data_IF_773541765380
#
_entry.id   IF_773541765380
#
_cell.length_a   1.000
_cell.length_b   1.000
_cell.length_c   1.000
_cell.angle_alpha   90.00
_cell.angle_beta   90.00
_cell.angle_gamma   90.00
#
_symmetry.space_group_name_H-M   'P 1'
#
loop_
_entity.id
_entity.type
_entity.pdbx_description
1 polymer ?
#
# COMPACT_ATOMS: atom_id res chain seq x y z
N UNK A 1 6.07 -64.47 -42.94
CA UNK A 1 6.49 -64.19 -44.54
C UNK A 1 5.39 -63.85 -45.36
N UNK A 2 6.01 -62.57 -45.95
CA UNK A 2 5.73 -61.85 -47.42
C UNK A 2 5.12 -62.36 -48.41
N UNK A 3 3.43 -62.37 -48.68
CA UNK A 3 3.62 -63.01 -50.32
C UNK A 3 4.58 -62.68 -51.29
N UNK A 4 4.95 -63.23 -52.20
CA UNK A 4 6.46 -62.86 -52.48
C UNK A 4 5.88 -61.52 -53.87
N UNK A 5 4.26 -62.41 -54.78
CA UNK A 5 3.60 -60.68 -55.39
C UNK A 5 3.54 -59.73 -54.77
N UNK A 6 3.02 -59.64 -53.63
CA UNK A 6 3.49 -58.30 -52.84
C UNK A 6 4.35 -57.49 -52.74
N UNK A 7 5.96 -57.79 -53.01
CA UNK A 7 6.84 -57.85 -52.84
C UNK A 7 7.26 -57.04 -54.23
N UNK A 8 7.11 -58.32 -55.07
CA UNK A 8 7.17 -57.75 -56.93
C UNK A 8 6.23 -56.55 -57.08
N UNK A 9 5.26 -56.32 -56.94
CA UNK A 9 3.86 -55.57 -56.85
C UNK A 9 4.58 -54.03 -56.52
N UNK A 10 5.25 -53.79 -55.05
CA UNK A 10 5.74 -52.58 -54.60
C UNK A 10 7.14 -52.15 -55.43
N UNK A 11 7.65 -53.14 -55.75
CA UNK A 11 9.04 -52.70 -56.38
C UNK A 11 9.13 -52.23 -57.69
N UNK A 12 8.01 -52.45 -58.66
CA UNK A 12 7.46 -52.18 -60.07
C UNK A 12 6.53 -50.71 -59.82
N UNK A 13 6.09 -50.56 -58.70
CA UNK A 13 5.86 -49.29 -58.22
C UNK A 13 6.77 -48.28 -58.39
N UNK A 14 7.62 -48.64 -57.58
CA UNK A 14 9.09 -47.75 -56.94
C UNK A 14 9.58 -47.37 -58.31
N UNK A 15 9.92 -48.28 -59.27
CA UNK A 15 10.05 -48.10 -60.49
C UNK A 15 10.02 -47.22 -61.54
N UNK A 16 8.39 -47.29 -61.48
CA UNK A 16 7.56 -46.66 -61.80
C UNK A 16 6.82 -45.32 -61.42
N UNK A 17 7.23 -44.43 -61.27
CA UNK A 17 6.53 -43.24 -60.20
C UNK A 17 5.36 -42.89 -61.09
N UNK A 18 5.22 -42.43 -62.74
CA UNK A 18 4.29 -41.94 -62.90
C UNK A 18 2.71 -42.96 -62.72
N UNK A 19 2.90 -44.16 -62.67
CA UNK A 19 2.52 -45.08 -63.12
C UNK A 19 1.23 -45.53 -61.73
N UNK A 20 0.07 -45.87 -61.76
CA UNK A 20 -0.81 -45.60 -60.54
C UNK A 20 -1.05 -46.96 -59.80
N UNK A 21 -0.87 -47.00 -58.56
CA UNK A 21 -1.65 -48.29 -57.67
C UNK A 21 -2.41 -49.09 -58.31
N UNK A 22 -3.28 -48.42 -59.05
CA UNK A 22 -4.48 -49.62 -59.76
C UNK A 22 -3.96 -50.12 -61.03
N UNK A 23 -3.08 -49.70 -61.71
CA UNK A 23 -2.26 -49.92 -62.57
C UNK A 23 -1.63 -51.44 -62.29
N UNK A 24 -0.79 -51.24 -61.28
CA UNK A 24 0.18 -52.33 -60.42
C UNK A 24 -0.94 -53.22 -60.20
N UNK A 25 -2.00 -53.31 -59.59
CA UNK A 25 -2.95 -54.24 -59.29
C UNK A 25 -3.70 -54.95 -60.02
N UNK A 26 -3.95 -54.44 -61.25
CA UNK A 26 -4.77 -55.29 -62.30
C UNK A 26 -3.00 -56.53 -63.01
N UNK A 27 -1.87 -55.79 -62.83
CA UNK A 27 -0.29 -56.57 -63.46
C UNK A 27 -0.31 -57.88 -62.60
N UNK A 28 0.06 -57.33 -61.49
CA UNK A 28 0.11 -58.70 -59.93
C UNK A 28 -1.10 -59.58 -59.72
N UNK A 29 -2.19 -58.89 -59.95
CA UNK A 29 -3.61 -59.31 -59.82
C UNK A 29 -3.80 -59.44 -58.13
N UNK A 30 -3.33 -58.57 -57.78
CA UNK A 30 -3.14 -57.99 -56.20
C UNK A 30 -4.09 -57.30 -56.12
N UNK A 31 -4.90 -57.29 -54.97
CA UNK A 31 -6.28 -56.12 -54.61
C UNK A 31 -5.49 -55.01 -54.24
N UNK A 32 -6.58 -53.92 -54.78
CA UNK A 32 -6.22 -52.56 -54.74
C UNK A 32 -5.67 -52.16 -52.95
N UNK A 33 -6.93 -52.61 -52.63
CA UNK A 33 -7.08 -51.91 -50.73
C UNK A 33 -5.87 -52.74 -50.58
N UNK A 34 -5.30 -53.66 -50.62
CA UNK A 34 -4.08 -54.85 -50.30
C UNK A 34 -2.89 -54.05 -50.48
N UNK A 35 -2.60 -53.77 -51.50
CA UNK A 35 -1.53 -53.04 -51.82
C UNK A 35 -1.30 -51.46 -51.08
N UNK A 36 -2.44 -50.96 -51.15
CA UNK A 36 -2.50 -49.67 -50.49
C UNK A 36 -2.14 -49.48 -49.30
N UNK A 37 -2.55 -50.84 -48.13
CA UNK A 37 -2.32 -51.15 -47.37
C UNK A 37 -0.71 -51.37 -46.79
N UNK A 38 -0.33 -52.18 -47.91
CA UNK A 38 1.05 -52.61 -47.75
C UNK A 38 2.12 -51.64 -47.87
N UNK A 39 2.12 -50.26 -48.83
CA UNK A 39 2.67 -49.11 -48.93
C UNK A 39 2.62 -48.39 -48.23
N UNK A 40 1.04 -48.10 -47.07
CA UNK A 40 0.77 -47.47 -46.18
C UNK A 40 1.52 -47.85 -44.86
N UNK A 41 2.00 -49.05 -44.72
CA UNK A 41 2.43 -49.87 -43.53
C UNK A 41 3.80 -49.41 -43.68
N UNK A 42 4.77 -49.70 -44.84
CA UNK A 42 5.72 -49.08 -44.69
C UNK A 42 6.38 -47.93 -44.43
N UNK A 43 5.41 -46.96 -45.06
CA UNK A 43 5.64 -45.82 -44.94
C UNK A 43 5.16 -45.43 -43.50
N UNK A 44 4.97 -45.56 -42.91
CA UNK A 44 4.72 -45.77 -41.26
C UNK A 44 5.73 -45.87 -40.49
N UNK A 45 6.95 -44.67 -41.06
CA UNK A 45 8.01 -45.10 -39.48
C UNK A 45 7.69 -45.24 -38.54
N UNK A 46 8.16 -46.29 -38.38
CA UNK A 46 7.67 -47.39 -36.45
C UNK A 46 8.05 -46.35 -35.44
N UNK A 47 6.88 -45.47 -35.17
CA UNK A 47 6.82 -44.93 -33.85
C UNK A 47 6.12 -46.00 -33.19
N UNK A 48 6.80 -46.57 -32.67
CA UNK A 48 7.18 -47.94 -31.43
C UNK A 48 5.91 -47.37 -30.78
N UNK A 49 4.61 -47.98 -30.27
CA UNK A 49 3.73 -47.79 -29.25
C UNK A 49 4.30 -48.20 -28.23
N UNK A 50 5.29 -47.81 -27.46
CA UNK A 50 5.88 -48.25 -26.37
C UNK A 50 4.99 -47.72 -25.02
N UNK A 51 4.58 -48.43 -24.41
CA UNK A 51 3.87 -48.88 -23.47
C UNK A 51 4.27 -47.26 -22.68
N UNK A 52 3.33 -47.13 -21.80
CA UNK A 52 3.65 -45.46 -21.01
C UNK A 52 4.56 -45.47 -19.85
N UNK A 53 5.78 -46.10 -19.98
CA UNK A 53 6.69 -46.55 -19.14
C UNK A 53 7.83 -45.62 -19.64
N UNK A 54 7.34 -44.69 -19.87
CA UNK A 54 8.52 -43.18 -19.55
C UNK A 54 9.84 -43.02 -19.32
N UNK A 55 11.15 -44.06 -19.99
CA UNK A 55 12.39 -43.86 -18.79
C UNK A 55 12.49 -42.85 -19.03
N UNK A 56 13.65 -42.79 -17.58
CA UNK A 56 13.66 -41.40 -17.33
C UNK A 56 14.78 -40.35 -17.84
N UNK A 57 14.41 -39.16 -18.42
CA UNK A 57 15.08 -38.70 -19.28
C UNK A 57 16.46 -38.12 -18.64
N UNK A 58 17.65 -38.43 -19.59
CA UNK A 58 18.80 -38.33 -18.68
C UNK A 58 19.34 -37.07 -17.50
N UNK A 59 18.21 -36.13 -17.84
CA UNK A 59 18.70 -34.89 -16.67
C UNK A 59 17.94 -35.65 -15.58
N UNK A 60 16.27 -36.29 -15.97
CA UNK A 60 16.01 -37.11 -14.44
C UNK A 60 16.89 -38.16 -13.96
N UNK A 61 17.91 -39.02 -14.47
CA UNK A 61 18.54 -39.79 -14.33
C UNK A 61 20.02 -38.89 -13.29
N UNK A 62 20.36 -37.97 -13.84
CA UNK A 62 21.79 -37.18 -13.38
C UNK A 62 21.25 -36.57 -12.07
N UNK A 63 20.08 -35.92 -12.04
CA UNK A 63 19.51 -35.72 -10.61
C UNK A 63 18.94 -36.63 -9.93
N UNK A 64 18.59 -37.74 -9.98
CA UNK A 64 17.90 -39.11 -9.33
C UNK A 64 20.13 -39.50 -8.84
N UNK A 65 20.59 -39.65 -10.01
CA UNK A 65 22.07 -40.20 -9.26
C UNK A 65 22.64 -39.17 -8.49
N UNK A 66 22.53 -37.81 -8.09
CA UNK A 66 23.10 -36.73 -7.50
C UNK A 66 22.31 -36.57 -5.72
N UNK A 67 20.81 -36.77 -5.95
CA UNK A 67 20.28 -36.88 -4.47
C UNK A 67 20.67 -38.30 -4.44
N UNK A 68 20.74 -39.26 -4.51
CA UNK A 68 20.62 -40.70 -4.09
C UNK A 68 22.40 -40.48 -3.42
N UNK A 69 23.33 -40.26 -4.13
CA UNK A 69 24.88 -39.66 -3.38
C UNK A 69 24.72 -38.75 -2.03
N UNK A 70 23.73 -37.82 -2.37
CA UNK A 70 23.89 -36.85 -1.15
C UNK A 70 23.33 -37.54 -0.23
N UNK A 71 22.30 -38.69 -0.01
CA UNK A 71 21.39 -39.38 0.91
C UNK A 71 22.42 -40.08 1.66
N UNK A 72 23.18 -40.65 0.80
CA UNK A 72 24.24 -41.79 1.53
C UNK A 72 25.81 -41.03 2.07
N UNK A 73 25.73 -39.69 1.43
CA UNK A 73 27.03 -39.09 2.26
C UNK A 73 26.39 -38.10 3.82
N UNK A 74 24.80 -38.36 3.94
CA UNK A 74 24.31 -38.07 5.09
C UNK A 74 23.85 -39.76 5.79
N UNK A 75 24.23 -40.51 6.02
CA UNK A 75 24.16 -41.62 6.01
C UNK A 75 23.20 -42.56 6.24
N UNK A 76 21.80 -42.23 6.07
CA UNK A 76 20.36 -42.14 5.59
C UNK A 76 20.44 -43.45 4.86
N UNK A 77 21.15 -43.32 3.50
CA UNK A 77 21.07 -44.18 2.23
C UNK A 77 19.70 -44.31 1.63
N UNK A 78 19.55 -44.40 0.60
CA UNK A 78 19.30 -44.16 -0.82
C UNK A 78 18.14 -45.76 -0.91
N UNK A 79 17.01 -45.82 -0.49
CA UNK A 79 16.28 -47.30 0.02
C UNK A 79 14.99 -46.94 -1.32
N UNK A 80 14.61 -48.11 -2.03
CA UNK A 80 13.87 -48.26 -3.04
C UNK A 80 12.87 -47.39 -3.39
N UNK A 81 12.05 -47.17 -1.73
CA UNK A 81 10.60 -46.68 -1.27
C UNK A 81 11.44 -45.05 -1.46
N UNK A 82 12.29 -44.42 -1.22
CA UNK A 82 12.59 -42.95 -0.92
C UNK A 82 12.86 -42.58 -2.63
N UNK A 83 13.20 -43.56 -3.29
CA UNK A 83 13.62 -42.89 -4.94
C UNK A 83 12.41 -42.93 -5.65
N UNK A 84 11.35 -44.05 -4.99
CA UNK A 84 10.22 -44.27 -5.35
C UNK A 84 9.56 -42.60 -5.20
N UNK A 85 9.11 -42.14 -3.77
CA UNK A 85 8.96 -41.32 -3.53
C UNK A 85 9.14 -40.13 -4.18
N UNK A 86 10.51 -39.92 -4.60
CA UNK A 86 11.07 -38.46 -5.13
C UNK A 86 10.54 -38.78 -6.76
N UNK A 87 10.52 -39.75 -7.12
CA UNK A 87 10.19 -39.38 -8.67
C UNK A 87 8.73 -39.22 -9.10
N UNK A 88 8.09 -39.71 -8.13
CA UNK A 88 6.39 -39.58 -8.15
C UNK A 88 5.66 -38.55 -6.81
N UNK A 89 6.11 -38.16 -6.33
CA UNK A 89 6.23 -36.83 -5.35
C UNK A 89 6.26 -35.49 -6.56
N UNK A 90 5.08 -34.96 -6.93
CA UNK A 90 4.19 -33.54 -7.95
C UNK A 90 4.61 -32.77 -6.64
N UNK A 91 5.82 -31.52 -6.85
CA UNK A 91 5.75 -30.53 -5.55
C UNK A 91 4.37 -30.52 -5.26
N UNK A 92 3.85 -30.39 -4.52
CA UNK A 92 2.75 -29.64 -4.43
C UNK A 92 1.92 -28.34 -4.58
N UNK A 93 0.72 -28.47 -5.24
CA UNK A 93 0.63 -27.01 -6.18
C UNK A 93 1.01 -26.00 -4.38
N UNK A 94 1.85 -25.22 -4.99
CA UNK A 94 1.52 -24.41 -4.22
C UNK A 94 0.41 -23.25 -4.15
N UNK A 95 -0.96 -23.24 -3.38
CA UNK A 95 -2.02 -22.68 -3.73
C UNK A 95 -1.77 -21.47 -3.46
N UNK A 96 -1.81 -20.85 -4.79
CA UNK A 96 -1.57 -18.81 -4.91
C UNK A 96 -2.28 -18.36 -3.52
N UNK A 97 -1.96 -18.08 -2.06
CA UNK A 97 -2.81 -17.17 -1.30
C UNK A 97 -2.91 -15.87 -1.71
N UNK A 98 -3.14 -15.54 -2.92
CA UNK A 98 -3.18 -13.85 -3.17
C UNK A 98 -4.90 -13.61 -3.63
N UNK A 99 -5.20 -13.13 -2.09
CA UNK A 99 -6.31 -12.76 -2.45
C UNK A 99 -6.01 -11.28 -2.71
N UNK A 100 -6.53 -10.81 -4.55
CA UNK A 100 -6.29 -9.47 -4.82
C UNK A 100 -6.82 -8.79 -4.51
N UNK A 101 -5.44 -7.84 -4.11
CA UNK A 101 -5.60 -6.62 -3.11
C UNK A 101 -6.04 -5.20 -4.12
N UNK A 102 -5.81 -5.63 -5.70
CA UNK A 102 -6.33 -4.45 -6.36
C UNK A 102 -6.70 -4.74 -7.56
N UNK A 103 -7.68 -3.81 -8.34
CA UNK A 103 -8.26 -4.07 -9.50
C UNK A 103 -7.27 -4.51 -10.44
N UNK A 104 -6.38 -4.67 -10.79
CA UNK A 104 -5.00 -4.38 -11.51
C UNK A 104 -4.55 -6.10 -11.58
N UNK A 105 -4.59 -6.33 -10.31
CA UNK A 105 -4.11 -7.81 -9.69
C UNK A 105 -5.44 -8.96 -10.18
N UNK A 106 -6.37 -8.80 -9.58
CA UNK A 106 -7.35 -9.24 -10.47
C UNK A 106 -7.73 -9.13 -11.55
N UNK A 107 -6.86 -8.22 -12.51
CA UNK A 107 -6.99 -8.34 -14.25
C UNK A 107 -5.88 -9.42 -14.31
N UNK A 108 -5.37 -9.14 -13.77
CA UNK A 108 -3.67 -9.78 -14.60
C UNK A 108 -4.16 -11.38 -13.94
N UNK A 109 -4.72 -12.07 -12.76
CA UNK A 109 -5.19 -13.18 -12.55
C UNK A 109 -6.11 -13.46 -13.57
N UNK A 110 -7.11 -13.26 -13.88
CA UNK A 110 -7.92 -13.15 -14.67
C UNK A 110 -7.52 -13.34 -16.22
N UNK A 111 -6.46 -12.68 -17.02
CA UNK A 111 -5.73 -12.85 -18.01
C UNK A 111 -4.96 -14.54 -17.89
N UNK A 112 -4.13 -14.15 -17.01
CA UNK A 112 -3.90 -15.44 -16.64
C UNK A 112 -4.27 -16.75 -16.57
N UNK A 113 -5.70 -16.99 -16.07
CA UNK A 113 -6.48 -18.17 -16.26
C UNK A 113 -7.62 -18.32 -17.22
N UNK A 114 -7.58 -16.97 -18.14
CA UNK A 114 -8.00 -16.88 -19.25
C UNK A 114 -7.80 -18.05 -20.75
N UNK A 115 -6.29 -17.94 -20.18
CA UNK A 115 -5.54 -18.38 -21.42
C UNK A 115 -5.90 -20.49 -21.15
N UNK A 116 -5.46 -20.60 -19.46
CA UNK A 116 -4.98 -21.67 -19.19
C UNK A 116 -6.28 -22.72 -18.89
N UNK A 117 -7.20 -21.98 -18.04
CA UNK A 117 -8.21 -23.15 -17.93
C UNK A 117 -8.65 -23.90 -18.56
N UNK A 118 -9.21 -22.92 -19.99
CA UNK A 118 -9.95 -23.74 -21.03
C UNK A 118 -9.65 -24.92 -21.89
N UNK A 119 -8.41 -25.21 -22.13
CA UNK A 119 -7.32 -26.37 -22.31
C UNK A 119 -7.44 -27.22 -21.81
N UNK A 120 -8.46 -27.20 -20.13
CA UNK A 120 -8.42 -27.95 -19.16
C UNK A 120 -10.11 -28.76 -18.78
N UNK A 121 -11.07 -27.84 -19.75
CA UNK A 121 -12.41 -27.78 -19.66
C UNK A 121 -12.79 -28.60 -20.56
N UNK A 122 -14.02 -29.23 -20.67
CA UNK A 122 -14.66 -30.08 -21.54
C UNK A 122 -15.38 -28.68 -22.31
N UNK A 123 -16.21 -29.06 -23.67
CA UNK A 123 -16.96 -28.23 -24.11
C UNK A 123 -17.99 -27.58 -23.92
N UNK A 124 -18.43 -28.29 -22.72
CA UNK A 124 -19.79 -26.93 -22.22
C UNK A 124 -19.37 -26.51 -20.87
N UNK A 125 -18.31 -26.82 -20.07
CA UNK A 125 -17.87 -25.75 -18.88
C UNK A 125 -17.14 -25.17 -19.43
N UNK A 126 -16.49 -25.41 -20.38
CA UNK A 126 -15.44 -24.00 -21.37
C UNK A 126 -16.42 -23.17 -21.48
N UNK A 127 -17.78 -23.27 -23.02
CA UNK A 127 -18.44 -22.14 -22.73
C UNK A 127 -19.28 -21.57 -21.59
N UNK A 128 -19.48 -22.38 -20.68
CA UNK A 128 -19.62 -21.21 -19.32
C UNK A 128 -18.93 -20.73 -18.91
N UNK A 129 -17.54 -20.90 -18.44
CA UNK A 129 -16.22 -20.51 -18.04
C UNK A 129 -15.96 -19.17 -19.10
N UNK A 130 -15.95 -19.20 -20.27
CA UNK A 130 -15.64 -18.09 -21.15
C UNK A 130 -16.84 -16.94 -20.82
N UNK A 131 -18.16 -17.79 -21.00
CA UNK A 131 -19.25 -16.53 -20.31
C UNK A 131 -19.06 -15.72 -19.16
N UNK A 132 -18.51 -16.67 -18.45
CA UNK A 132 -18.77 -15.96 -17.02
C UNK A 132 -17.11 -14.83 -16.82
N UNK A 133 -15.84 -15.45 -17.30
CA UNK A 133 -14.70 -14.18 -17.88
C UNK A 133 -15.35 -13.31 -18.91
N UNK A 134 -16.18 -12.94 -19.67
CA UNK A 134 -16.46 -12.10 -20.35
C UNK A 134 -17.53 -11.29 -19.32
N UNK A 135 -18.29 -11.80 -18.77
CA UNK A 135 -19.17 -10.92 -17.75
C UNK A 135 -18.07 -10.62 -16.56
N UNK A 136 -16.79 -10.67 -15.96
CA UNK A 136 -16.01 -10.36 -15.34
C UNK A 136 -15.40 -9.58 -15.27
N UNK A 137 -14.97 -9.51 -17.22
CA UNK A 137 -14.17 -8.36 -17.80
C UNK A 137 -15.13 -7.18 -17.65
N UNK A 138 -16.03 -7.35 -18.12
CA UNK A 138 -17.28 -5.96 -17.81
C UNK A 138 -17.21 -5.33 -16.38
N UNK A 139 -17.37 -6.21 -15.89
CA UNK A 139 -17.76 -5.66 -14.24
C UNK A 139 -16.26 -5.09 -13.65
N UNK A 140 -15.09 -5.66 -14.30
CA UNK A 140 -14.08 -4.98 -13.99
C UNK A 140 -13.85 -3.57 -14.32
N UNK A 141 -13.92 -3.61 -15.67
CA UNK A 141 -13.74 -2.45 -16.60
C UNK A 141 -14.74 -1.14 -15.88
N UNK A 142 -16.00 -0.80 -15.69
CA UNK A 142 -17.20 -0.65 -14.76
C UNK A 142 -16.36 -0.10 -13.00
N UNK A 143 -15.57 -1.44 -12.59
CA UNK A 143 -15.36 -0.81 -11.24
C UNK A 143 -13.58 0.38 -11.20
N UNK A 144 -13.03 0.11 -12.65
CA UNK A 144 -11.99 0.78 -12.54
C UNK A 144 -12.94 2.16 -13.34
N UNK A 145 -13.69 2.54 -14.06
CA UNK A 145 -14.21 3.77 -14.10
C UNK A 145 -15.14 4.44 -13.18
N UNK A 146 -15.08 3.48 -12.11
CA UNK A 146 -15.47 4.04 -10.95
C UNK A 146 -14.47 5.12 -10.12
N UNK A 147 -13.30 4.17 -10.11
CA UNK A 147 -12.31 4.73 -9.26
C UNK A 147 -11.61 5.44 -9.88
N UNK A 148 -11.40 5.51 -11.00
CA UNK A 148 -11.18 6.79 -12.05
C UNK A 148 -12.31 8.42 -11.94
N UNK A 149 -13.55 7.82 -11.92
CA UNK A 149 -14.27 9.13 -11.30
C UNK A 149 -14.39 9.61 -9.99
N UNK A 150 -14.29 8.72 -9.16
CA UNK A 150 -13.94 8.95 -8.07
C UNK A 150 -12.56 10.02 -7.74
N UNK A 151 -11.23 9.87 -8.74
CA UNK A 151 -10.03 10.27 -8.29
C UNK A 151 -10.31 12.20 -9.46
N UNK A 152 -11.59 12.23 -10.04
CA UNK A 152 -11.89 13.33 -11.13
C UNK A 152 -12.46 13.71 -9.71
N UNK A 153 -13.28 13.56 -9.54
CA UNK A 153 -14.24 14.24 -8.45
C UNK A 153 -13.27 14.53 -7.16
N UNK A 154 -12.86 14.27 -6.88
CA UNK A 154 -11.68 14.31 -5.83
C UNK A 154 -10.03 15.31 -6.14
N UNK A 155 -9.86 15.42 -7.41
CA UNK A 155 -9.39 16.45 -7.96
C UNK A 155 -9.97 17.69 -8.01
N UNK A 156 -11.17 17.70 -8.66
CA UNK A 156 -12.38 19.07 -8.92
C UNK A 156 -12.13 19.51 -7.40
N UNK A 157 -12.21 18.30 -6.53
CA UNK A 157 -12.89 19.25 -5.17
C UNK A 157 -11.26 19.86 -4.54
N UNK A 158 -10.38 19.70 -4.94
CA UNK A 158 -9.23 20.23 -4.24
C UNK A 158 -8.85 21.21 -5.16
N UNK A 159 -9.26 21.56 -6.61
CA UNK A 159 -8.76 22.28 -6.95
C UNK A 159 -9.84 23.68 -6.33
N UNK A 160 -11.38 22.80 -6.82
CA UNK A 160 -12.28 24.09 -5.80
C UNK A 160 -11.63 24.82 -4.42
N UNK A 161 -11.03 24.01 -3.76
CA UNK A 161 -10.31 24.82 -2.74
C UNK A 161 -9.29 25.23 -3.01
N UNK A 162 -8.40 25.10 -3.35
CA UNK A 162 -7.30 25.53 -3.89
C UNK A 162 -7.52 27.17 -4.99
N UNK A 163 -9.00 26.97 -5.52
CA UNK A 163 -9.13 28.47 -6.12
C UNK A 163 -9.53 29.64 -5.78
N UNK A 164 -10.09 28.82 -4.32
CA UNK A 164 -10.55 29.84 -3.40
C UNK A 164 -9.52 30.79 -2.28
N UNK A 165 -8.21 29.61 -2.36
CA UNK A 165 -6.92 30.33 -2.05
C UNK A 165 -6.03 30.92 -3.34
N UNK A 166 -6.18 30.50 -4.56
CA UNK A 166 -5.12 30.83 -5.38
C UNK A 166 -6.01 32.50 -6.00
N UNK A 167 -7.35 32.40 -6.04
CA UNK A 167 -7.86 33.87 -6.38
C UNK A 167 -7.20 34.67 -5.21
N UNK A 168 -7.66 34.28 -4.28
CA UNK A 168 -6.81 35.59 -3.12
C UNK A 168 -5.53 35.98 -3.04
N UNK A 169 -4.88 35.39 -4.04
CA UNK A 169 -3.63 35.07 -4.31
C UNK A 169 -3.27 36.22 -5.78
N UNK A 170 -4.39 36.23 -6.43
CA UNK A 170 -4.38 36.61 -7.82
C UNK A 170 -4.24 38.39 -7.39
N UNK A 171 -3.40 39.28 -7.16
CA UNK A 171 -3.48 40.61 -7.18
C UNK A 171 -3.22 41.34 -8.41
N UNK A 172 -4.13 41.01 -9.54
CA UNK A 172 -4.68 41.65 -10.51
C UNK A 172 -5.93 41.32 -10.81
N UNK A 173 -6.95 42.23 -10.48
CA UNK A 173 -8.04 42.83 -10.51
C UNK A 173 -8.28 44.15 -11.42
N UNK A 174 -7.86 44.51 -12.54
CA UNK A 174 -7.69 45.54 -13.17
C UNK A 174 -6.08 46.51 -13.37
N UNK A 175 -5.38 46.60 -14.38
CA UNK A 175 -4.22 47.60 -14.49
C UNK A 175 -2.72 47.44 -14.36
N UNK A 176 -1.71 47.91 -15.19
CA UNK A 176 -0.81 47.20 -15.12
C UNK A 176 0.07 47.40 -13.60
N UNK A 177 0.27 46.87 -13.17
CA UNK A 177 0.98 47.16 -11.86
C UNK A 177 2.25 47.88 -12.20
N UNK A 178 2.57 49.00 -11.39
CA UNK A 178 3.86 49.74 -11.97
C UNK A 178 4.80 49.15 -10.91
N UNK A 179 6.23 49.30 -11.41
CA UNK A 179 7.87 48.59 -10.48
C UNK A 179 6.97 49.48 -8.97
N UNK A 180 6.96 50.55 -8.57
CA UNK A 180 6.77 51.47 -7.19
C UNK A 180 5.91 50.59 -6.75
N UNK A 181 4.90 50.26 -7.01
CA UNK A 181 3.68 49.62 -6.47
C UNK A 181 4.17 48.05 -5.99
N UNK A 182 4.71 47.55 -7.07
CA UNK A 182 5.33 46.19 -6.43
C UNK A 182 6.06 46.42 -5.52
N UNK A 183 7.04 46.87 -5.65
CA UNK A 183 7.88 47.71 -4.13
C UNK A 183 6.80 48.09 -3.08
N UNK A 184 6.10 48.91 -3.24
CA UNK A 184 5.35 48.92 -1.67
C UNK A 184 4.29 47.87 -1.42
N UNK A 185 3.63 47.43 -2.53
CA UNK A 185 2.76 45.92 -2.12
C UNK A 185 4.03 45.01 -1.05
N UNK A 186 5.32 44.51 -1.47
CA UNK A 186 6.45 44.06 -0.53
C UNK A 186 6.97 44.11 0.99
N UNK A 187 6.86 45.70 0.73
CA UNK A 187 7.34 46.73 2.34
C UNK A 187 5.74 46.35 2.95
N UNK A 188 4.81 47.13 2.50
CA UNK A 188 3.33 46.41 3.26
C UNK A 188 3.57 44.93 3.62
N UNK A 189 3.04 44.08 2.76
CA UNK A 189 3.30 42.42 3.46
C UNK A 189 4.76 42.23 4.29
N UNK A 190 5.68 42.27 4.48
CA UNK A 190 6.83 42.60 5.15
C UNK A 190 6.50 43.13 6.64
N UNK A 191 6.03 44.25 7.06
CA UNK A 191 5.55 44.96 7.78
C UNK A 191 4.31 44.00 8.62
N UNK A 192 3.68 43.46 7.50
CA UNK A 192 2.66 42.79 8.20
C UNK A 192 2.97 41.61 9.11
N UNK A 193 3.98 41.20 8.12
CA UNK A 193 4.46 39.68 8.79
C UNK A 193 5.15 39.83 9.98
N UNK A 194 6.23 41.29 9.86
CA UNK A 194 6.49 41.77 11.42
C UNK A 194 5.79 41.92 12.04
N UNK A 195 4.88 42.79 12.54
CA UNK A 195 3.87 42.92 13.55
C UNK A 195 3.24 41.54 13.82
N UNK A 196 2.82 40.80 13.20
CA UNK A 196 2.53 39.68 13.76
C UNK A 196 3.53 38.56 13.97
N UNK A 197 4.80 38.63 13.78
CA UNK A 197 5.46 38.24 14.82
C UNK A 197 6.02 38.88 16.26
N UNK A 198 5.93 40.40 16.18
CA UNK A 198 5.76 40.90 17.63
C UNK A 198 4.56 40.50 18.12
N UNK A 199 3.33 40.45 17.34
CA UNK A 199 1.86 39.81 18.49
C UNK A 199 2.18 39.01 19.14
N UNK A 200 3.15 38.03 18.39
CA UNK A 200 2.98 36.96 18.98
C UNK A 200 4.06 36.80 20.19
N UNK A 201 5.16 37.50 20.00
CA UNK A 201 6.64 37.51 20.88
C UNK A 201 5.47 38.10 22.38
N UNK A 202 4.64 39.57 21.48
CA UNK A 202 4.15 40.32 22.93
C UNK A 202 3.26 39.00 23.77
N UNK A 203 2.34 38.72 23.12
CA UNK A 203 1.91 37.52 23.54
C UNK A 203 2.47 36.17 24.44
N UNK A 204 3.39 35.81 23.94
CA UNK A 204 4.18 34.92 24.84
C UNK A 204 4.51 35.97 25.84
N UNK A 205 5.12 36.91 25.84
CA UNK A 205 5.69 37.68 27.17
C UNK A 205 4.42 37.74 28.10
N UNK A 206 3.00 38.46 27.76
CA UNK A 206 2.33 38.57 28.67
C UNK A 206 1.45 36.69 28.98
N UNK A 207 1.54 35.86 27.99
CA UNK A 207 1.48 34.83 28.69
C UNK A 207 2.39 34.53 30.29
N UNK A 208 3.93 34.71 29.98
CA UNK A 208 4.50 34.06 30.85
C UNK A 208 4.36 35.37 32.41
N UNK A 209 4.60 36.53 31.82
CA UNK A 209 4.06 37.80 33.39
C UNK A 209 2.60 37.23 33.89
N UNK A 210 1.80 36.55 33.50
CA UNK A 210 0.46 36.52 34.12
C UNK A 210 0.41 35.23 35.05
N UNK A 211 1.11 34.26 34.17
CA UNK A 211 1.40 32.72 34.90
C UNK A 211 2.77 33.05 36.23
N UNK A 212 3.29 34.14 36.00
CA UNK A 212 4.83 34.09 37.18
C UNK A 212 3.45 35.29 38.52
N UNK A 213 2.79 35.76 37.88
CA UNK A 213 1.69 36.57 38.81
C UNK A 213 0.96 35.45 39.25
N UNK A 214 0.47 34.38 39.04
CA UNK A 214 -0.32 33.68 39.45
C UNK A 214 0.43 32.75 40.39
N UNK A 215 1.73 32.14 40.20
CA UNK A 215 2.50 31.63 41.06
C UNK A 215 2.74 32.62 42.21
N UNK A 216 3.03 33.62 42.52
CA UNK A 216 3.45 34.55 43.22
C UNK A 216 1.52 34.24 44.24
N UNK A 217 1.04 34.41 43.68
CA UNK A 217 -0.44 34.67 44.30
C UNK A 217 -0.59 33.30 44.98
N UNK A 218 0.01 32.25 44.50
CA UNK A 218 -0.33 30.58 44.97
C UNK A 218 0.97 30.90 46.38
N UNK A 219 2.00 30.95 45.82
CA UNK A 219 2.71 30.94 47.21
C UNK A 219 2.29 31.98 48.12
N UNK A 220 2.03 33.10 47.78
CA UNK A 220 1.44 34.26 49.48
C UNK A 220 0.06 33.82 50.01
N UNK A 221 -0.77 32.71 49.31
CA UNK A 221 -2.22 31.82 50.22
C UNK A 221 -1.70 31.34 50.89
N UNK A 222 -0.30 30.30 50.19
CA UNK A 222 0.43 29.50 51.23
C UNK A 222 1.17 30.21 52.46
N UNK A 223 1.95 31.12 52.25
CA UNK A 223 2.08 31.52 53.09
C UNK A 223 1.72 31.92 54.05
N UNK A 224 0.51 32.75 53.87
CA UNK A 224 -0.70 33.22 54.70
C UNK A 224 -1.39 32.07 55.44
N UNK A 225 -1.62 30.68 55.08
CA UNK A 225 -1.83 30.28 55.72
C UNK A 225 -1.12 28.92 56.61
N UNK A 226 0.53 28.79 56.09
CA UNK A 226 1.26 28.64 57.23
C UNK A 226 1.29 29.85 58.41
N UNK A 227 1.45 30.91 57.85
CA UNK A 227 1.73 32.14 59.06
C UNK A 227 0.51 31.69 59.92
N UNK A 228 -0.74 31.67 59.77
CA UNK A 228 -1.57 31.47 60.57
C UNK A 228 -1.98 29.98 61.51
N UNK A 229 -1.18 28.55 60.52
CA UNK A 229 -0.91 27.98 61.46
C UNK A 229 0.26 28.46 63.09
N UNK A 230 1.31 28.94 62.08
CA UNK A 230 1.80 29.47 63.22
C UNK A 230 1.75 29.86 64.15
N UNK A 231 0.87 30.85 63.71
CA UNK A 231 0.35 31.85 65.30
C UNK A 231 -1.08 30.89 65.97
N UNK A 232 -1.52 30.34 65.57
CA UNK A 232 -1.97 29.19 66.26
C UNK A 232 -1.71 28.23 67.25
N UNK A 233 0.09 27.79 66.58
CA UNK A 233 1.08 27.02 67.28
C UNK A 233 1.47 28.06 68.96
N UNK A 234 1.93 28.48 68.22
CA UNK A 234 2.41 30.21 68.81
C UNK A 234 1.90 30.65 70.25
N UNK A 235 0.17 30.03 69.78
CA UNK A 235 -0.76 30.81 70.94
C UNK A 235 -0.99 29.81 72.05
N UNK A 236 -1.04 28.25 71.12
CA UNK A 236 -1.04 27.22 71.92
C UNK A 236 0.00 26.59 73.35
N UNK A 237 0.98 27.23 72.12
CA UNK A 237 2.59 26.53 73.65
C UNK A 237 2.39 27.59 74.98
N UNK A 238 1.71 29.16 74.68
CA UNK A 238 2.05 30.54 75.30
C UNK A 238 0.55 30.14 76.23
N UNK A 239 -0.04 29.25 75.62
CA UNK A 239 -1.22 28.80 76.89
C UNK A 239 -0.92 27.55 77.57
N UNK A 240 -0.57 26.56 77.28
CA UNK A 240 0.64 25.67 77.90
C UNK A 240 1.71 26.07 78.88
N UNK A 241 2.10 27.33 78.58
CA UNK A 241 3.29 27.94 79.63
C UNK A 241 4.93 27.19 79.05
N UNK A 242 4.53 26.51 77.74
CA UNK A 242 5.42 25.92 77.05
C UNK A 242 6.89 26.75 76.16
N UNK A 243 7.93 27.26 76.38
CA UNK A 243 8.92 27.62 75.37
C UNK A 243 8.78 27.18 73.78
N UNK A 244 8.49 28.53 73.21
CA UNK A 244 7.71 28.51 71.50
C UNK A 244 9.27 27.81 70.58
N UNK A 245 9.11 26.66 70.28
CA UNK A 245 9.87 26.30 69.34
C UNK A 245 10.56 27.29 68.39
N UNK A 246 11.74 27.12 68.01
CA UNK A 246 12.76 28.07 67.29
C UNK A 246 12.25 28.01 65.89
N UNK A 247 11.52 27.07 64.94
CA UNK A 247 11.04 27.27 64.01
C UNK A 247 10.01 28.23 63.48
N UNK A 248 9.12 28.56 65.02
CA UNK A 248 8.14 29.30 65.06
C UNK A 248 7.92 31.08 65.54
N UNK A 249 9.63 31.06 65.54
CA UNK A 249 10.31 32.19 66.27
C UNK A 249 9.65 33.30 65.40
N UNK A 250 9.75 32.74 64.10
CA UNK A 250 10.47 34.31 63.32
C UNK A 250 9.10 34.15 61.68
N UNK A 251 8.30 35.07 61.82
CA UNK A 251 6.78 35.76 61.29
C UNK A 251 7.56 34.77 59.76
N UNK A 252 6.21 33.99 58.99
CA UNK A 252 6.72 33.70 57.80
C UNK A 252 6.22 34.59 56.23
N UNK A 253 7.28 35.34 55.86
CA UNK A 253 6.93 36.15 54.49
C UNK A 253 6.43 35.80 53.50
N UNK A 254 5.42 37.13 53.25
CA UNK A 254 4.80 36.54 52.25
C UNK A 254 5.26 36.90 50.73
N UNK A 255 5.77 36.18 49.77
CA UNK A 255 5.73 36.73 48.46
C UNK A 255 4.76 37.96 47.62
N UNK A 256 3.86 37.71 47.98
CA UNK A 256 2.85 38.32 47.39
C UNK A 256 3.14 39.69 47.83
N UNK A 257 2.84 39.77 48.74
CA UNK A 257 3.06 41.54 49.53
C UNK A 257 4.29 42.12 49.70
N UNK A 258 5.41 40.95 49.35
CA UNK A 258 7.03 42.02 49.14
C UNK A 258 6.39 42.33 47.60
N UNK A 259 6.14 41.85 46.78
CA UNK A 259 6.37 41.91 45.49
C UNK A 259 5.36 43.30 44.95
N UNK A 260 4.48 43.35 45.88
CA UNK A 260 3.67 45.10 45.56
C UNK A 260 4.15 45.82 46.29
N UNK A 261 5.26 45.44 47.37
CA UNK A 261 5.89 46.87 47.97
C UNK A 261 6.90 47.50 47.08
N UNK A 262 7.49 47.27 46.07
CA UNK A 262 8.26 47.18 45.04
C UNK A 262 7.85 48.41 44.04
N UNK A 263 6.73 48.11 43.60
CA UNK A 263 6.02 49.15 42.59
C UNK A 263 5.27 50.23 42.93
N UNK A 264 5.69 50.73 43.90
CA UNK A 264 4.77 52.27 44.40
C UNK A 264 5.80 53.22 44.02
N UNK A 265 5.43 53.46 42.67
CA UNK A 265 6.37 54.76 41.89
C UNK A 265 5.26 54.39 40.42
N UNK A 266 4.34 56.12 40.54
CA UNK A 266 3.03 56.14 39.63
C UNK A 266 2.85 55.98 38.24
N UNK A 267 1.96 55.59 37.56
CA UNK A 267 1.65 55.99 36.39
C UNK A 267 0.30 56.33 36.33
N UNK A 268 -0.06 56.81 37.14
CA UNK A 268 -1.92 57.17 36.39
C UNK A 268 -1.48 57.88 35.09
N UNK A 269 -2.11 57.39 34.29
CA UNK A 269 -2.97 57.88 32.70
C UNK A 269 -4.23 57.97 32.72
N UNK A 270 -4.60 59.38 32.83
CA UNK A 270 -5.81 59.64 32.83
C UNK A 270 -6.11 59.56 31.08
N UNK A 271 -6.97 58.59 31.32
CA UNK A 271 -7.49 58.16 29.42
C UNK A 271 -8.67 58.64 29.51
N UNK A 272 -8.95 59.98 29.40
CA UNK A 272 -10.39 60.69 29.66
C UNK A 272 -11.22 59.79 27.73
N UNK A 273 -12.02 59.31 28.70
CA UNK A 273 -13.12 58.44 27.75
C UNK A 273 -14.25 59.71 27.22
N UNK A 274 -13.87 59.69 25.72
CA UNK A 274 -15.22 60.72 25.08
C UNK A 274 -16.46 59.98 24.64
N UNK A 275 -17.66 59.93 25.60
CA UNK A 275 -19.03 59.34 25.09
C UNK A 275 -19.64 60.21 23.97
N UNK A 276 -19.56 60.13 22.51
CA UNK A 276 -20.15 60.67 21.86
C UNK A 276 -21.22 59.49 21.67
N UNK A 277 -22.37 60.35 22.64
CA UNK A 277 -24.12 60.32 22.53
C UNK A 277 -24.27 59.88 20.85
N UNK A 278 -24.74 58.74 20.89
CA UNK A 278 -25.50 58.36 19.15
C UNK A 278 -27.20 58.96 19.88
N UNK A 279 -27.60 60.41 19.05
CA UNK A 279 -28.66 60.74 18.95
C UNK A 279 -28.94 60.94 17.71
N UNK A 280 -29.97 60.26 17.12
CA UNK A 280 -31.02 60.62 16.29
C UNK A 280 -31.39 59.83 15.27
N UNK A 281 -32.21 58.92 15.71
CA UNK A 281 -33.95 58.62 14.41
C UNK A 281 -34.89 59.16 14.47
N UNK A 282 -35.28 60.63 14.10
CA UNK A 282 -36.24 60.33 13.51
C UNK A 282 -36.84 60.28 12.17
#
# INVERSE_FOLDING_TARGET
MENPILSDARKWLAANPSESVATASRIFKVPKSTLQSSITRLNRIGVGRGGQNKLLTATQTKALKEWITTQYKQGLGATKQMTFAVKYSKPAPTLPTIIPASFQESEAQLQHWKVTLPVLLSSPSRQRYNNWVIGTETVLAHGQLQEFNLSILQRQVDQHKNRGRNSRLRLQIGGALTVDEARALQTEKAERVAEKEAAKEARIARQASNQARKQLKRAGVEARKQERLRKKRVKAYKKDGNPIPPEDQDPIPDPEAESESGIGSGSGSEGQFEWDGYENYE
#
